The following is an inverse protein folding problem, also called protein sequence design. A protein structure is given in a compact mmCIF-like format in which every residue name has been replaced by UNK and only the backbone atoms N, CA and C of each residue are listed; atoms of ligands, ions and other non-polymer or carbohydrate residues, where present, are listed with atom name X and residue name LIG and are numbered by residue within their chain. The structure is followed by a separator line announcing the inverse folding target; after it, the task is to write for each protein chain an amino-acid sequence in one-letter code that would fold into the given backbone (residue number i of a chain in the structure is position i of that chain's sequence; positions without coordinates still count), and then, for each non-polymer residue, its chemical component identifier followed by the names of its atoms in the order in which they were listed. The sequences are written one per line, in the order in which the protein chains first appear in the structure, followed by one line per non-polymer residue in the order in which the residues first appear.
data_IF_192677741230
#
_entry.id   IF_192677741230
#
_cell.length_a   1.000
_cell.length_b   1.000
_cell.length_c   1.000
_cell.angle_alpha   90.00
_cell.angle_beta   90.00
_cell.angle_gamma   90.00
#
_symmetry.space_group_name_H-M   'P 1'
#
loop_
_entity.id
_entity.type
_entity.pdbx_description
1 polymer ?
#
# COMPACT_ATOMS: atom_id res chain seq x y z
N UNK A 1 -42.18 -32.85 -48.34
CA UNK A 1 -42.36 -32.28 -49.50
C UNK A 1 -42.44 -30.73 -49.03
N UNK A 2 -41.49 -30.05 -50.38
CA UNK A 2 -40.51 -28.96 -50.34
C UNK A 2 -41.61 -27.84 -49.98
N UNK A 3 -40.65 -26.09 -49.61
CA UNK A 3 -40.67 -24.80 -49.69
C UNK A 3 -41.94 -24.21 -49.09
N UNK A 4 -41.74 -22.81 -48.31
CA UNK A 4 -40.56 -21.71 -49.10
C UNK A 4 -39.88 -20.83 -48.27
N UNK A 5 -38.93 -19.94 -48.91
CA UNK A 5 -38.74 -18.86 -48.47
C UNK A 5 -39.02 -17.76 -48.01
N UNK A 6 -38.80 -16.80 -47.22
CA UNK A 6 -38.75 -15.37 -47.69
C UNK A 6 -37.52 -14.99 -46.15
N UNK A 7 -36.88 -14.04 -45.83
CA UNK A 7 -36.50 -12.76 -46.32
C UNK A 7 -36.56 -11.90 -45.12
N UNK A 8 -35.31 -11.06 -44.71
CA UNK A 8 -34.70 -9.55 -44.21
C UNK A 8 -34.72 -9.58 -42.76
N UNK A 9 -33.66 -8.90 -42.78
CA UNK A 9 -33.17 -8.58 -40.93
C UNK A 9 -31.50 -8.99 -40.71
N UNK A 10 -31.22 -7.75 -41.53
CA UNK A 10 -29.14 -7.51 -40.81
C UNK A 10 -29.80 -6.96 -39.68
N UNK A 11 -29.19 -7.79 -38.70
CA UNK A 11 -28.40 -6.48 -37.02
C UNK A 11 -27.09 -7.35 -37.15
N UNK A 12 -26.60 -6.22 -37.73
CA UNK A 12 -25.01 -5.96 -37.47
C UNK A 12 -25.30 -6.36 -36.03
N UNK A 13 -24.17 -7.04 -35.35
CA UNK A 13 -23.98 -6.85 -33.98
C UNK A 13 -22.94 -6.40 -34.25
N UNK A 14 -22.51 -4.96 -33.16
CA UNK A 14 -21.04 -4.16 -33.18
C UNK A 14 -20.11 -5.11 -32.44
N UNK A 15 -19.27 -5.36 -32.55
CA UNK A 15 -18.08 -6.20 -32.41
C UNK A 15 -17.31 -4.80 -31.26
N UNK A 16 -17.85 -5.03 -30.06
CA UNK A 16 -17.16 -4.19 -28.99
C UNK A 16 -15.68 -5.03 -28.30
N UNK A 17 -14.69 -4.31 -29.41
CA UNK A 17 -13.46 -4.76 -28.83
C UNK A 17 -13.37 -5.23 -26.63
N UNK A 18 -13.84 -6.33 -26.54
CA UNK A 18 -13.35 -6.40 -25.23
C UNK A 18 -11.98 -6.08 -24.87
N UNK A 19 -12.01 -4.80 -23.98
CA UNK A 19 -10.62 -5.11 -23.82
C UNK A 19 -10.51 -6.06 -22.62
N UNK A 20 -9.90 -6.99 -22.77
CA UNK A 20 -9.15 -8.20 -22.20
C UNK A 20 -8.33 -7.50 -21.43
N UNK A 21 -8.44 -7.31 -19.67
CA UNK A 21 -7.64 -7.37 -19.12
C UNK A 21 -6.78 -7.98 -19.45
N UNK A 22 -5.57 -8.16 -19.63
CA UNK A 22 -4.34 -9.42 -20.33
C UNK A 22 -3.89 -8.50 -18.45
N UNK A 23 -4.29 -9.41 -17.63
CA UNK A 23 -3.58 -9.84 -16.12
C UNK A 23 -2.54 -10.60 -16.97
N UNK A 24 -1.08 -10.09 -16.73
CA UNK A 24 0.15 -10.62 -16.88
C UNK A 24 0.25 -11.46 -15.97
N UNK A 25 -0.62 -13.26 -16.06
CA UNK A 25 -0.49 -14.24 -15.56
C UNK A 25 0.60 -14.84 -16.21
N UNK A 26 1.98 -14.20 -16.33
CA UNK A 26 3.03 -14.97 -16.48
C UNK A 26 3.13 -16.24 -15.37
N UNK A 27 3.14 -17.40 -16.17
CA UNK A 27 2.58 -18.70 -15.21
C UNK A 27 3.62 -18.70 -14.53
N UNK A 28 4.92 -18.26 -14.90
CA UNK A 28 6.62 -18.66 -13.96
C UNK A 28 6.66 -17.00 -13.09
N UNK A 29 6.23 -16.09 -13.07
CA UNK A 29 6.24 -15.40 -11.87
C UNK A 29 6.36 -16.36 -10.70
N UNK A 30 7.79 -16.65 -10.36
CA UNK A 30 7.89 -16.73 -8.71
C UNK A 30 8.69 -15.50 -8.23
N UNK A 31 7.95 -15.39 -7.08
CA UNK A 31 8.31 -14.27 -6.12
C UNK A 31 9.61 -14.76 -5.40
N UNK A 32 10.87 -13.58 -5.82
CA UNK A 32 11.97 -14.62 -5.34
C UNK A 32 12.61 -13.40 -4.64
N UNK A 33 13.35 -13.59 -3.42
CA UNK A 33 13.69 -12.67 -2.24
C UNK A 33 15.21 -11.94 -3.73
N UNK A 34 15.21 -11.00 -3.44
CA UNK A 34 15.94 -10.12 -4.50
C UNK A 34 17.00 -9.61 -3.02
N UNK A 35 17.68 -9.43 -3.45
CA UNK A 35 18.94 -8.19 -2.34
C UNK A 35 19.25 -7.63 -3.58
N UNK A 36 19.02 -6.15 -3.35
CA UNK A 36 19.58 -4.79 -4.61
C UNK A 36 20.52 -3.92 -3.57
N UNK A 37 21.38 -4.02 -4.39
CA UNK A 37 22.24 -2.72 -3.72
C UNK A 37 22.93 -1.59 -5.11
N UNK A 38 22.16 -0.51 -4.84
CA UNK A 38 22.15 0.75 -5.77
C UNK A 38 23.33 1.39 -5.58
N UNK A 39 24.45 1.24 -6.55
CA UNK A 39 25.44 2.23 -6.37
C UNK A 39 25.48 3.53 -6.92
N UNK A 40 25.14 4.39 -6.16
CA UNK A 40 25.03 5.72 -5.90
C UNK A 40 26.22 6.49 -5.45
N UNK A 41 26.74 7.71 -6.09
CA UNK A 41 27.80 8.38 -5.67
C UNK A 41 27.31 9.46 -4.44
N UNK A 42 26.88 8.76 -2.84
CA UNK A 42 26.32 9.50 -1.83
C UNK A 42 27.16 9.36 -0.50
N UNK A 43 27.15 10.09 0.38
CA UNK A 43 27.72 9.99 1.21
C UNK A 43 27.09 9.12 1.95
N UNK A 44 25.84 9.13 2.01
CA UNK A 44 25.22 8.17 3.11
C UNK A 44 24.37 7.28 2.35
N UNK A 45 23.67 6.17 3.07
CA UNK A 45 22.78 5.06 2.70
C UNK A 45 21.22 4.89 2.63
N UNK A 46 20.51 4.68 2.28
CA UNK A 46 19.16 4.41 2.48
C UNK A 46 18.84 2.97 2.06
N UNK A 47 18.56 2.03 3.19
CA UNK A 47 18.59 1.28 3.76
C UNK A 47 16.61 0.57 3.53
N UNK A 48 16.20 -0.56 2.75
CA UNK A 48 14.83 -1.00 3.24
C UNK A 48 14.91 -2.72 3.04
N UNK A 49 14.72 -2.54 3.89
CA UNK A 49 14.04 -4.26 4.05
C UNK A 49 11.99 -4.39 4.32
N UNK A 50 11.87 -5.27 3.32
CA UNK A 50 10.72 -5.53 3.10
C UNK A 50 9.88 -7.10 3.04
N UNK A 51 8.88 -7.32 4.19
CA UNK A 51 8.32 -8.85 4.33
C UNK A 51 7.27 -8.59 4.33
N UNK A 52 6.72 -9.84 3.43
CA UNK A 52 4.94 -10.23 3.30
C UNK A 52 4.26 -10.19 4.17
N UNK A 53 3.30 -10.03 4.91
CA UNK A 53 2.54 -10.18 5.75
C UNK A 53 1.60 -10.71 5.63
N UNK A 54 0.14 -10.25 5.94
CA UNK A 54 -1.52 -9.94 6.02
C UNK A 54 -1.70 -9.22 5.31
N UNK A 55 -2.63 -9.03 4.54
CA UNK A 55 -3.59 -7.68 4.04
C UNK A 55 -4.54 -7.36 5.08
N UNK A 56 -4.71 -6.15 4.70
CA UNK A 56 -5.56 -5.30 5.61
C UNK A 56 -7.07 -5.52 6.24
N UNK A 57 -7.72 -6.47 5.70
CA UNK A 57 -8.72 -7.27 5.95
C UNK A 57 -8.97 -8.15 7.10
N UNK A 58 -7.45 -8.83 6.86
CA UNK A 58 -7.04 -10.25 8.40
C UNK A 58 -6.80 -9.10 9.56
N UNK A 59 -7.42 -9.77 10.59
CA UNK A 59 -7.21 -9.13 12.15
C UNK A 59 -5.80 -9.15 12.54
N UNK A 60 -5.24 -10.02 11.74
CA UNK A 60 -3.13 -9.82 12.77
C UNK A 60 -2.80 -8.68 11.62
N UNK A 61 -3.64 -7.98 11.11
CA UNK A 61 -3.04 -6.30 10.29
C UNK A 61 -2.63 -5.55 11.66
N UNK A 62 -3.61 -5.77 12.28
CA UNK A 62 -3.85 -4.42 13.17
C UNK A 62 -2.49 -4.60 14.08
N UNK A 63 -2.26 -6.02 14.52
CA UNK A 63 -1.94 -6.45 15.41
C UNK A 63 -0.28 -5.87 15.01
N UNK A 64 0.10 -6.31 13.71
CA UNK A 64 1.28 -6.11 13.06
C UNK A 64 1.49 -4.49 13.05
N UNK A 65 0.53 -3.58 12.93
CA UNK A 65 0.46 -2.34 12.52
C UNK A 65 0.94 -1.46 14.17
N UNK A 66 -0.17 -2.03 15.27
CA UNK A 66 0.91 -1.55 16.87
C UNK A 66 2.24 -2.16 16.59
N UNK A 67 2.51 -3.37 16.24
CA UNK A 67 4.16 -3.94 16.71
C UNK A 67 4.94 -2.93 15.43
N UNK A 68 4.68 -2.13 14.54
CA UNK A 68 5.91 -1.62 13.90
C UNK A 68 5.82 -0.59 14.79
N UNK A 69 5.24 0.54 15.03
CA UNK A 69 5.04 1.41 15.81
C UNK A 69 5.52 1.26 17.45
N UNK A 70 5.30 -0.08 18.08
CA UNK A 70 6.30 -0.32 19.00
C UNK A 70 7.99 -0.72 18.77
N UNK A 71 7.86 -1.63 17.66
CA UNK A 71 9.61 -1.37 17.08
C UNK A 71 10.44 -0.65 17.31
N UNK A 72 9.24 0.77 16.53
CA UNK A 72 10.13 1.57 15.55
C UNK A 72 10.42 2.47 17.43
N UNK A 73 9.87 2.90 18.21
CA UNK A 73 9.79 3.70 19.24
C UNK A 73 10.62 2.77 20.80
N UNK A 74 10.72 1.75 20.72
CA UNK A 74 11.50 1.46 21.25
C UNK A 74 12.85 0.43 20.97
N UNK A 75 12.83 0.52 19.85
CA UNK A 75 14.30 -0.94 19.53
C UNK A 75 14.79 -0.17 18.19
N UNK A 76 14.59 0.24 17.78
CA UNK A 76 14.68 1.02 15.98
C UNK A 76 15.54 2.22 15.78
N UNK A 77 14.97 2.88 16.87
CA UNK A 77 15.04 4.22 16.89
C UNK A 77 16.39 4.91 17.45
N UNK A 78 16.84 4.08 18.90
CA UNK A 78 18.26 3.87 19.65
C UNK A 78 18.96 3.18 18.87
N UNK A 79 18.84 2.03 18.16
CA UNK A 79 19.41 1.07 17.61
C UNK A 79 20.35 2.12 16.00
N UNK A 80 19.71 2.45 15.30
CA UNK A 80 19.56 3.04 14.06
C UNK A 80 20.15 4.38 13.91
N UNK A 81 19.46 5.59 14.97
CA UNK A 81 19.87 6.95 14.77
C UNK A 81 20.22 6.97 16.40
N UNK A 82 19.91 6.45 17.09
CA UNK A 82 21.15 7.20 18.59
C UNK A 82 22.57 6.60 18.75
N UNK A 83 22.94 5.00 18.13
CA UNK A 83 24.02 4.91 18.49
C UNK A 83 24.71 4.39 17.11
N UNK A 84 23.80 4.47 16.19
CA UNK A 84 24.16 4.08 14.24
C UNK A 84 24.65 5.46 13.82
N UNK A 85 24.17 6.71 14.41
CA UNK A 85 23.92 7.99 14.03
C UNK A 85 23.01 8.35 12.45
N UNK A 86 22.16 7.72 12.29
CA UNK A 86 21.45 7.65 11.48
C UNK A 86 20.44 9.03 11.25
N UNK A 87 19.86 9.53 10.04
CA UNK A 87 19.23 10.42 10.64
C UNK A 87 17.61 9.94 10.55
N UNK A 88 17.32 8.71 10.82
CA UNK A 88 15.79 8.55 11.04
C UNK A 88 16.27 6.28 10.49
N UNK A 89 15.19 5.59 11.22
CA UNK A 89 14.98 4.45 11.15
C UNK A 89 13.72 3.95 11.98
N UNK A 90 13.13 3.06 11.07
CA UNK A 90 11.75 2.64 11.79
C UNK A 90 11.29 1.87 11.17
N UNK A 91 9.94 1.12 11.22
CA UNK A 91 8.76 0.14 10.53
C UNK A 91 7.63 0.77 9.99
N UNK A 92 7.26 0.11 9.08
CA UNK A 92 6.32 0.97 8.79
C UNK A 92 4.95 -0.59 7.86
N UNK A 93 4.26 -1.06 8.14
CA UNK A 93 2.97 -1.39 7.70
C UNK A 93 2.16 -0.76 6.83
N UNK A 94 2.54 -1.19 5.64
CA UNK A 94 1.63 -0.72 4.29
C UNK A 94 -0.04 -1.37 4.08
N UNK A 95 -0.70 -0.63 3.35
CA UNK A 95 -2.53 -1.10 3.40
C UNK A 95 -2.39 -2.58 2.47
N UNK A 96 -1.16 -2.64 1.77
CA UNK A 96 -1.50 -3.85 0.91
C UNK A 96 -0.33 -4.90 2.07
N UNK A 97 -0.17 -5.07 3.34
CA UNK A 97 0.29 -5.79 4.29
C UNK A 97 2.07 -6.11 3.85
N UNK A 98 2.48 -4.87 3.16
CA UNK A 98 3.64 -5.24 3.41
C UNK A 98 4.51 -4.72 4.65
N UNK A 99 5.21 -5.04 5.45
CA UNK A 99 6.00 -4.57 6.84
C UNK A 99 7.43 -4.29 5.95
N UNK A 100 8.01 -3.00 6.22
CA UNK A 100 8.94 -2.45 6.03
C UNK A 100 9.81 -1.86 6.69
N UNK A 101 10.85 -2.47 7.29
CA UNK A 101 12.04 -1.65 7.82
C UNK A 101 12.69 -0.94 7.28
N UNK A 102 13.16 0.36 7.75
CA UNK A 102 14.04 1.06 7.09
C UNK A 102 14.85 2.22 7.66
N UNK A 103 16.11 2.71 7.27
CA UNK A 103 16.76 3.84 7.39
C UNK A 103 16.94 4.45 6.76
N UNK A 104 17.19 6.01 6.98
CA UNK A 104 17.21 7.03 6.12
C UNK A 104 18.25 8.27 6.63
N UNK A 105 19.55 8.31 5.51
CA UNK A 105 20.39 8.91 5.40
C UNK A 105 21.11 8.18 6.84
N UNK A 106 21.71 6.96 6.43
CA UNK A 106 22.25 5.96 7.35
C UNK A 106 23.96 6.12 7.28
N UNK A 107 25.11 6.41 7.98
CA UNK A 107 26.21 5.81 7.60
C UNK A 107 26.61 4.27 7.50
N UNK A 108 25.63 3.69 8.01
CA UNK A 108 26.07 1.69 8.15
C UNK A 108 25.08 1.58 7.21
N UNK A 109 25.46 0.10 6.33
CA UNK A 109 24.18 -0.57 6.00
C UNK A 109 24.48 -1.91 6.63
N UNK A 110 25.28 -2.52 6.76
CA UNK A 110 25.89 -3.85 7.63
C UNK A 110 25.05 -3.79 8.83
N UNK A 111 25.09 -2.87 9.83
CA UNK A 111 24.73 -2.88 11.03
C UNK A 111 23.36 -2.59 11.31
N UNK A 112 22.98 -1.81 10.29
CA UNK A 112 21.45 -1.62 10.00
C UNK A 112 20.80 -2.98 9.60
N UNK A 113 21.03 -3.69 8.46
CA UNK A 113 20.57 -5.12 8.31
C UNK A 113 20.41 -5.68 9.44
N UNK A 114 21.93 -6.15 10.48
CA UNK A 114 21.90 -6.54 11.52
C UNK A 114 20.81 -6.20 12.77
N UNK A 115 20.58 -4.88 13.03
CA UNK A 115 19.38 -4.34 13.51
C UNK A 115 18.38 -4.72 13.43
N UNK A 116 17.76 -4.59 11.98
CA UNK A 116 16.57 -5.32 11.42
C UNK A 116 16.55 -6.57 11.88
N UNK A 117 17.06 -7.55 11.87
CA UNK A 117 16.75 -9.07 12.54
C UNK A 117 17.11 -8.81 13.68
N UNK A 118 17.88 -7.80 14.53
CA UNK A 118 17.77 -8.08 16.46
C UNK A 118 16.15 -7.56 16.66
N UNK A 119 15.87 -6.45 16.15
CA UNK A 119 14.73 -5.71 16.06
C UNK A 119 13.67 -7.08 16.22
N UNK A 120 13.13 -7.71 15.49
CA UNK A 120 12.63 -8.93 14.80
C UNK A 120 12.86 -9.84 16.21
N UNK A 121 14.00 -10.14 16.76
CA UNK A 121 13.99 -10.93 17.78
C UNK A 121 13.80 -10.40 19.06
N UNK A 122 13.98 -9.16 18.86
CA UNK A 122 13.26 -8.20 20.33
C UNK A 122 11.75 -8.29 20.43
N UNK A 123 10.85 -8.18 19.09
CA UNK A 123 9.67 -8.22 19.48
C UNK A 123 9.20 -9.62 19.69
N UNK A 124 10.20 -10.79 19.29
CA UNK A 124 9.83 -12.13 19.51
C UNK A 124 9.97 -12.47 21.20
N UNK A 125 10.96 -11.69 21.66
CA UNK A 125 11.32 -11.81 23.31
C UNK A 125 9.93 -11.87 24.20
N UNK A 126 9.21 -10.71 23.86
CA UNK A 126 8.44 -9.95 24.77
C UNK A 126 8.52 -9.50 25.49
N UNK A 127 9.64 -8.63 25.30
CA UNK A 127 10.09 -7.67 26.57
C UNK A 127 9.55 -6.24 26.73
N UNK A 128 8.57 -6.06 26.49
CA UNK A 128 8.09 -4.69 26.33
C UNK A 128 6.72 -4.79 27.35
N UNK A 129 6.46 -3.62 27.70
CA UNK A 129 5.60 -3.50 29.03
C UNK A 129 4.32 -2.84 28.28
N UNK A 130 3.23 -3.36 29.33
CA UNK A 130 1.88 -2.75 28.60
C UNK A 130 1.75 -1.41 28.30
N UNK A 131 2.46 -0.61 29.09
CA UNK A 131 2.44 1.11 28.81
C UNK A 131 2.98 1.18 27.58
N UNK A 132 4.16 0.56 27.05
CA UNK A 132 4.92 0.63 25.69
C UNK A 132 3.89 0.57 24.61
N UNK A 133 2.70 -0.67 25.08
CA UNK A 133 1.76 -1.06 24.07
C UNK A 133 0.81 -0.28 23.79
N UNK A 134 0.56 0.54 24.67
CA UNK A 134 -0.56 1.87 25.00
C UNK A 134 0.08 2.84 24.05
N UNK A 135 1.15 3.44 24.41
CA UNK A 135 1.58 4.51 23.83
C UNK A 135 2.37 4.37 22.29
N UNK A 136 2.21 2.89 21.53
CA UNK A 136 2.38 2.42 20.27
C UNK A 136 0.88 2.24 19.76
N UNK A 137 0.04 2.21 20.67
CA UNK A 137 -1.81 2.58 19.93
C UNK A 137 -2.06 3.78 19.89
N UNK A 138 -1.68 5.00 20.87
CA UNK A 138 -1.80 6.12 20.56
C UNK A 138 -1.33 6.86 19.47
N UNK A 139 -0.07 6.42 18.82
CA UNK A 139 0.63 6.51 18.11
C UNK A 139 0.45 6.53 16.58
N UNK A 140 -0.45 4.84 16.53
CA UNK A 140 -1.13 4.64 15.54
C UNK A 140 -2.37 5.44 15.30
N UNK A 141 -3.13 5.99 16.39
CA UNK A 141 -4.51 6.36 16.57
C UNK A 141 -4.35 8.08 16.00
N UNK A 142 -3.28 8.52 16.49
CA UNK A 142 -2.86 9.63 15.83
C UNK A 142 -2.66 10.11 14.53
N UNK A 143 -1.89 8.90 13.94
CA UNK A 143 -1.42 9.20 12.73
C UNK A 143 -3.23 8.41 12.17
N UNK A 144 -3.87 7.62 12.32
CA UNK A 144 -5.51 7.63 11.72
C UNK A 144 -6.38 8.48 11.88
N UNK A 145 -6.59 8.89 13.05
CA UNK A 145 -7.54 10.26 12.96
C UNK A 145 -7.03 11.57 12.99
N UNK A 146 -6.23 11.68 11.99
CA UNK A 146 -5.72 12.64 11.80
C UNK A 146 -6.64 13.65 10.83
N UNK A 147 -6.75 15.22 10.78
CA UNK A 147 -7.86 15.64 10.25
C UNK A 147 -7.96 15.88 8.71
N UNK A 148 -8.89 15.03 8.01
CA UNK A 148 -8.72 14.99 6.75
C UNK A 148 -9.27 16.31 6.54
N UNK A 149 -8.58 17.53 5.32
CA UNK A 149 -9.00 18.30 4.21
C UNK A 149 -10.42 18.21 3.82
N UNK A 150 -11.57 18.81 3.62
CA UNK A 150 -12.98 18.58 2.56
C UNK A 150 -12.48 18.41 1.16
N UNK A 151 -10.90 19.10 0.69
CA UNK A 151 -10.92 18.54 -0.61
C UNK A 151 -10.54 16.72 -0.42
N UNK A 152 -9.53 16.55 0.35
CA UNK A 152 -9.12 14.85 0.32
C UNK A 152 -10.65 14.26 0.56
N UNK A 153 -11.63 14.55 1.31
CA UNK A 153 -12.54 13.71 2.11
C UNK A 153 -13.24 12.86 0.14
N UNK A 154 -13.32 14.48 -0.33
CA UNK A 154 -14.07 13.92 -1.55
C UNK A 154 -13.09 12.90 -2.69
N UNK A 155 -11.62 13.35 -3.03
CA UNK A 155 -11.00 12.35 -3.69
C UNK A 155 -10.98 10.99 -2.93
N UNK A 156 -10.89 10.93 -1.64
CA UNK A 156 -10.95 9.60 -1.04
C UNK A 156 -12.75 8.83 -1.49
N UNK A 157 -13.51 9.77 -1.33
CA UNK A 157 -14.97 8.97 -1.57
C UNK A 157 -14.67 8.60 -2.73
N UNK A 158 -14.78 9.36 -4.12
CA UNK A 158 -14.21 9.10 -5.16
C UNK A 158 -12.97 7.79 -5.61
N UNK A 159 -11.86 7.54 -5.12
CA UNK A 159 -11.22 6.54 -5.02
C UNK A 159 -11.77 5.21 -3.98
N UNK A 160 -12.14 5.61 -3.30
CA UNK A 160 -13.23 4.11 -2.43
C UNK A 160 -14.57 4.22 -3.16
N UNK A 161 -14.62 5.18 -3.73
CA UNK A 161 -16.32 4.09 -5.08
C UNK A 161 -15.80 3.48 -6.57
N UNK A 162 -14.71 4.08 -6.44
CA UNK A 162 -13.76 3.62 -7.95
C UNK A 162 -13.33 2.05 -7.58
N UNK A 163 -12.74 1.74 -6.66
CA UNK A 163 -12.31 0.79 -5.78
C UNK A 163 -12.86 -0.30 -5.71
N UNK A 164 -14.68 0.16 -5.21
CA UNK A 164 -15.40 -0.87 -4.80
C UNK A 164 -16.62 -1.25 -6.41
N UNK A 165 -16.93 0.04 -6.87
CA UNK A 165 -17.09 -0.03 -8.24
C UNK A 165 -16.69 -1.02 -9.34
N UNK A 166 -15.07 -1.14 -9.13
CA UNK A 166 -14.49 -1.72 -9.97
C UNK A 166 -14.87 -3.28 -9.92
N UNK A 167 -15.44 -3.88 -8.84
CA UNK A 167 -15.77 -5.33 -8.24
C UNK A 167 -17.54 -5.49 -8.98
N UNK A 168 -18.03 -4.57 -9.13
CA UNK A 168 -19.40 -4.61 -9.42
C UNK A 168 -19.83 -4.61 -11.00
N UNK A 169 -19.55 -3.12 -11.84
CA UNK A 169 -19.91 -3.41 -12.84
C UNK A 169 -18.90 -2.45 -13.89
N UNK A 170 -19.38 -2.80 -15.18
CA UNK A 170 -18.69 -2.38 -16.29
C UNK A 170 -18.68 -0.66 -16.54
N UNK A 171 -17.74 0.21 -17.05
CA UNK A 171 -17.56 1.26 -17.80
C UNK A 171 -18.17 1.96 -17.14
N UNK A 172 -18.22 3.58 -16.36
CA UNK A 172 -18.89 4.35 -15.48
C UNK A 172 -18.56 5.51 -17.14
N UNK A 173 -18.72 6.30 -18.02
CA UNK A 173 -18.74 7.68 -18.73
C UNK A 173 -19.28 8.47 -17.79
N UNK A 174 -18.09 9.42 -17.85
CA UNK A 174 -18.38 10.31 -16.75
C UNK A 174 -18.82 11.40 -18.17
N UNK A 175 -20.15 11.55 -18.07
CA UNK A 175 -20.78 12.34 -18.75
C UNK A 175 -20.65 14.01 -17.85
N UNK A 176 -19.93 14.82 -17.97
CA UNK A 176 -19.50 16.21 -17.59
C UNK A 176 -21.40 16.90 -17.79
N UNK A 177 -22.14 17.35 -17.52
CA UNK A 177 -23.15 17.98 -17.26
C UNK A 177 -22.65 19.34 -18.58
N UNK A 178 -23.09 19.84 -19.66
CA UNK A 178 -22.92 20.56 -20.51
C UNK A 178 -23.28 21.90 -19.42
N UNK A 179 -22.98 22.92 -19.20
CA UNK A 179 -23.25 23.97 -18.55
C UNK A 179 -23.59 25.09 -19.52
N UNK A 180 -24.78 24.90 -20.33
CA UNK A 180 -25.48 25.43 -21.11
C UNK A 180 -26.36 27.15 -20.63
N UNK A 181 -26.21 27.71 -20.58
CA UNK A 181 -26.51 28.94 -20.01
C UNK A 181 -27.61 29.60 -19.68
N UNK A 182 -28.06 30.91 -18.83
CA UNK A 182 -29.43 31.37 -18.55
C UNK A 182 -28.74 32.96 -18.58
N UNK A 183 -29.19 33.62 -19.87
CA UNK A 183 -29.27 35.05 -19.88
C UNK A 183 -30.26 35.32 -19.70
N UNK A 184 -30.44 36.92 -19.38
CA UNK A 184 -31.84 37.66 -18.86
C UNK A 184 -31.89 37.81 -17.08
N UNK A 185 -31.91 38.79 -16.95
CA UNK A 185 -32.18 39.88 -16.62
C UNK A 185 -31.98 41.25 -16.01
#
# INVERSE_FOLDING_TARGET
KPVPSSSGGDAYVPHGSQVIRKLVMEPTFKPWQMKTHFLMPFPVNYVGECIRTVPYTDPDHASLKILARLMTAKFLHTEIREKGGAYGGGAKLSHNGIFTLYSYRDPNTIETLQSFGKAVNWAKSGKFTQQDIDEAKLSVFSTVDAPVAPSDKGILSITVRISTHSLTDDVAVFQVPGMYGQEHQ
#
